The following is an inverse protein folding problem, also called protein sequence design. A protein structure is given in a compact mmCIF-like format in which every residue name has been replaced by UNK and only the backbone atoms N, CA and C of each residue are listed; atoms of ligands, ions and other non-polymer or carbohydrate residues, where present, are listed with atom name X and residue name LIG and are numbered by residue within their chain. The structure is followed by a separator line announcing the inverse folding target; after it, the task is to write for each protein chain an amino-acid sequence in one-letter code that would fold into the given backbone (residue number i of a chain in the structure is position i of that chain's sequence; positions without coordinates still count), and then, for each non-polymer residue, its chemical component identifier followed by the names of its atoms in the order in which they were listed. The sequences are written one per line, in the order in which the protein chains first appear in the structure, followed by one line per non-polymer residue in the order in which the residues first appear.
data_IF_102614208489
#
_entry.id   IF_102614208489
#
_cell.length_a   1.000
_cell.length_b   1.000
_cell.length_c   1.000
_cell.angle_alpha   90.00
_cell.angle_beta   90.00
_cell.angle_gamma   90.00
#
_symmetry.space_group_name_H-M   'P 1'
#
loop_
_entity.id
_entity.type
_entity.pdbx_description
1 polymer ?
#
# COMPACT_ATOMS: atom_id res chain seq x y z
N UNK A 1 9.94 15.66 -2.96
CA UNK A 1 9.79 14.35 -3.25
C UNK A 1 9.42 13.85 -4.07
N UNK A 2 10.27 12.86 -4.61
CA UNK A 2 10.23 11.90 -5.72
C UNK A 2 9.29 10.64 -5.22
N UNK A 3 8.12 10.49 -6.50
CA UNK A 3 7.51 9.24 -6.51
C UNK A 3 8.02 8.14 -7.73
N UNK A 4 8.34 7.20 -6.80
CA UNK A 4 9.08 6.17 -8.06
C UNK A 4 8.75 4.60 -7.79
N UNK A 5 9.17 3.47 -8.79
CA UNK A 5 9.09 2.48 -8.69
C UNK A 5 10.20 2.26 -7.54
N UNK A 6 10.06 1.51 -6.55
CA UNK A 6 11.06 0.87 -6.24
C UNK A 6 12.16 0.08 -6.42
N UNK A 7 13.46 0.82 -5.94
CA UNK A 7 14.55 0.08 -6.16
C UNK A 7 15.30 -1.07 -5.18
N UNK A 8 15.92 -1.84 -6.08
CA UNK A 8 16.34 -2.58 -4.49
C UNK A 8 17.44 -2.61 -3.59
N UNK A 9 17.88 -1.37 -4.03
CA UNK A 9 19.09 -0.63 -2.89
C UNK A 9 18.33 0.37 -1.57
N UNK A 10 16.99 0.07 -1.71
CA UNK A 10 16.07 0.83 -1.12
C UNK A 10 15.54 0.19 -0.22
N UNK A 11 15.48 -1.24 -0.37
CA UNK A 11 14.69 -2.41 0.50
C UNK A 11 15.38 -2.17 1.75
N UNK A 12 16.32 -1.91 2.42
CA UNK A 12 17.05 -1.79 4.25
C UNK A 12 15.85 -0.84 4.54
N UNK A 13 15.83 0.57 3.98
CA UNK A 13 15.32 1.89 4.32
C UNK A 13 13.74 1.39 4.32
N UNK A 14 13.43 0.03 3.25
CA UNK A 14 11.76 0.15 3.22
C UNK A 14 11.43 -0.85 4.57
N UNK A 15 12.70 -1.43 4.83
CA UNK A 15 12.29 -2.84 5.87
C UNK A 15 12.27 -2.38 7.51
N UNK A 16 13.34 -0.96 7.11
CA UNK A 16 12.83 -0.19 8.79
C UNK A 16 12.19 0.47 8.48
N UNK A 17 11.38 1.22 7.97
CA UNK A 17 10.14 1.49 7.53
C UNK A 17 9.41 1.08 8.31
N UNK A 18 8.66 -0.39 7.85
CA UNK A 18 8.39 -1.31 8.41
C UNK A 18 8.09 -1.83 9.66
N UNK A 19 9.30 -1.85 10.42
CA UNK A 19 9.45 -1.44 11.93
C UNK A 19 9.24 -0.72 12.83
N UNK A 20 8.85 0.55 12.05
CA UNK A 20 8.69 1.87 12.72
C UNK A 20 7.01 2.02 12.52
N UNK A 21 6.41 1.44 11.52
CA UNK A 21 4.74 1.65 10.80
C UNK A 21 3.93 0.62 11.61
N UNK A 22 4.42 -0.47 11.59
CA UNK A 22 3.45 -1.69 12.02
C UNK A 22 4.00 -2.71 13.13
N UNK A 23 3.53 -3.43 13.69
CA UNK A 23 3.42 -4.16 15.00
C UNK A 23 3.98 -5.72 14.38
N UNK A 24 3.96 -6.42 13.18
CA UNK A 24 4.08 -7.40 12.89
C UNK A 24 4.56 -6.73 11.34
N UNK A 25 5.99 -6.58 11.43
CA UNK A 25 6.56 -6.23 9.74
C UNK A 25 7.05 -6.90 9.00
N UNK A 26 7.25 -6.49 7.76
CA UNK A 26 7.33 -7.45 6.80
C UNK A 26 9.16 -7.36 6.85
N UNK A 27 9.85 -8.53 7.05
CA UNK A 27 11.60 -8.42 7.54
C UNK A 27 11.66 -7.97 5.61
N UNK A 28 13.47 -7.65 5.92
CA UNK A 28 13.93 -7.12 4.95
C UNK A 28 14.22 -8.75 3.94
N UNK A 29 14.28 -9.81 4.28
CA UNK A 29 14.56 -11.24 3.44
C UNK A 29 13.06 -10.92 2.71
N UNK A 30 11.86 -11.19 3.64
CA UNK A 30 10.97 -11.45 3.12
C UNK A 30 10.29 -10.34 1.62
N UNK A 31 11.06 -8.81 2.20
CA UNK A 31 10.77 -8.08 0.79
C UNK A 31 11.91 -8.16 -0.17
N UNK A 32 13.08 -8.68 0.12
CA UNK A 32 13.53 -8.87 -1.03
C UNK A 32 13.39 -10.03 -1.97
N UNK A 33 12.90 -11.37 -1.48
CA UNK A 33 11.93 -12.50 -2.04
C UNK A 33 10.65 -11.86 -2.93
N UNK A 34 10.13 -10.88 -2.48
CA UNK A 34 9.18 -10.23 -2.97
C UNK A 34 9.18 -9.72 -4.23
N UNK A 35 10.34 -8.61 -3.83
CA UNK A 35 10.75 -7.71 -4.34
C UNK A 35 11.18 -8.68 -6.11
N UNK A 36 11.53 -9.89 -6.66
CA UNK A 36 12.11 -10.57 -7.14
C UNK A 36 11.00 -11.27 -7.89
N UNK A 37 9.89 -11.20 -7.41
CA UNK A 37 8.55 -11.68 -7.99
C UNK A 37 8.09 -10.41 -8.96
N UNK A 38 7.85 -11.38 -9.92
CA UNK A 38 6.54 -10.18 -10.88
C UNK A 38 5.39 -10.06 -10.51
N UNK A 39 5.16 -10.42 -9.64
CA UNK A 39 3.37 -10.75 -9.07
C UNK A 39 3.41 -9.13 -8.04
N UNK A 40 4.87 -8.93 -7.38
CA UNK A 40 4.40 -7.81 -6.67
C UNK A 40 5.17 -6.81 -7.47
N UNK A 41 4.37 -5.33 -6.91
CA UNK A 41 4.78 -4.32 -7.62
C UNK A 41 4.63 -3.24 -6.35
N UNK A 42 6.05 -2.24 -6.26
CA UNK A 42 6.23 -1.39 -5.54
C UNK A 42 6.46 -0.18 -5.95
N UNK A 43 6.02 0.94 -4.65
CA UNK A 43 6.13 2.39 -5.41
C UNK A 43 7.08 2.95 -3.85
N UNK A 44 7.79 4.16 -3.82
CA UNK A 44 8.56 4.62 -2.81
C UNK A 44 8.18 6.21 -3.23
N UNK A 45 8.46 6.46 -1.83
CA UNK A 45 8.65 7.94 -1.84
C UNK A 45 10.20 8.72 -0.88
N UNK A 46 10.74 9.33 -1.64
CA UNK A 46 11.92 9.81 -0.86
C UNK A 46 12.03 11.35 -0.94
N UNK A 47 12.37 11.76 0.06
CA UNK A 47 13.24 13.14 -0.02
C UNK A 47 14.37 13.40 0.76
N UNK A 48 15.39 14.13 0.01
CA UNK A 48 16.59 13.72 0.46
C UNK A 48 17.23 13.08 0.26
N UNK A 49 16.71 11.81 -0.78
CA UNK A 49 17.70 10.60 -1.08
C UNK A 49 17.12 9.58 0.11
N UNK A 50 16.33 10.05 0.86
CA UNK A 50 15.78 8.91 2.16
C UNK A 50 14.16 8.05 1.43
N UNK A 51 14.27 7.46 2.10
CA UNK A 51 12.66 6.60 1.63
C UNK A 51 11.55 7.37 2.95
N UNK A 52 10.73 7.62 2.52
CA UNK A 52 9.93 8.27 3.46
C UNK A 52 8.69 7.96 3.44
N UNK A 53 8.61 6.59 2.55
CA UNK A 53 7.18 6.01 2.53
C UNK A 53 7.45 4.91 1.22
N UNK A 54 6.09 3.97 1.42
CA UNK A 54 5.90 2.83 0.18
C UNK A 54 4.80 2.57 0.29
N UNK A 55 4.38 1.50 -0.96
CA UNK A 55 3.37 0.85 -0.82
C UNK A 55 3.78 -0.41 -1.74
N UNK A 56 2.41 -1.51 -1.40
CA UNK A 56 2.96 -2.43 -2.44
C UNK A 56 1.70 -2.90 -2.96
N UNK A 57 1.88 -4.18 -3.51
CA UNK A 57 0.70 -4.87 -4.34
C UNK A 57 1.19 -5.98 -4.51
N UNK A 58 0.29 -7.19 -4.57
CA UNK A 58 0.02 -8.60 -5.21
C UNK A 58 -0.82 -8.44 -6.45
N UNK A 59 -0.32 -8.51 -7.65
CA UNK A 59 -1.25 -9.08 -8.76
C UNK A 59 -1.54 -10.31 -9.23
N UNK A 60 -2.87 -10.61 -9.13
CA UNK A 60 -3.47 -11.82 -9.66
C UNK A 60 -4.49 -11.81 -10.44
N UNK A 61 -3.50 -11.80 -11.94
CA UNK A 61 -4.51 -11.70 -13.01
C UNK A 61 -4.44 -10.15 -13.24
N UNK A 62 -6.05 -9.66 -13.63
CA UNK A 62 -6.30 -8.04 -14.02
C UNK A 62 -6.68 -7.50 -12.31
N UNK A 63 -6.01 -8.13 -11.20
CA UNK A 63 -6.39 -7.53 -9.78
C UNK A 63 -5.17 -6.98 -9.24
N UNK A 64 -5.53 -6.42 -8.00
CA UNK A 64 -4.27 -6.15 -7.57
C UNK A 64 -4.44 -5.53 -6.06
N UNK A 65 -4.00 -6.57 -5.51
CA UNK A 65 -4.41 -6.43 -3.40
C UNK A 65 -3.01 -5.88 -3.38
N UNK A 66 -3.56 -4.79 -2.34
CA UNK A 66 -2.98 -3.64 -1.58
C UNK A 66 -1.87 -4.31 -0.22
N UNK A 67 -0.86 -4.63 -0.19
CA UNK A 67 -0.45 -5.50 1.00
C UNK A 67 -0.02 -4.48 1.83
N UNK A 68 0.57 -3.16 1.87
CA UNK A 68 1.28 -1.83 2.55
C UNK A 68 1.33 -0.79 2.04
N UNK A 69 1.32 -0.12 2.80
CA UNK A 69 1.15 1.31 2.65
C UNK A 69 2.15 1.97 3.94
N UNK A 70 2.97 2.53 4.22
CA UNK A 70 3.53 3.17 5.33
C UNK A 70 4.19 4.42 4.98
N UNK A 71 4.15 5.28 6.18
CA UNK A 71 4.59 6.74 5.54
C UNK A 71 5.07 6.63 6.73
N UNK A 72 6.46 7.25 6.99
CA UNK A 72 7.27 7.74 8.28
C UNK A 72 6.35 8.97 9.13
N UNK A 73 6.42 8.20 10.50
CA UNK A 73 5.48 9.05 11.34
C UNK A 73 5.90 11.08 10.99
N UNK A 74 7.03 11.08 11.28
CA UNK A 74 7.45 12.34 10.84
C UNK A 74 7.10 13.06 9.88
N UNK A 75 6.86 12.20 8.49
CA UNK A 75 6.28 12.49 6.83
C UNK A 75 4.79 12.59 7.06
N UNK A 76 4.04 12.40 7.98
CA UNK A 76 2.20 12.15 8.09
C UNK A 76 1.80 13.54 7.85
N UNK A 77 0.36 13.63 7.87
CA UNK A 77 -0.06 14.83 7.16
C UNK A 77 0.40 15.48 5.78
N UNK A 78 0.96 15.08 5.61
CA UNK A 78 1.58 15.66 3.90
C UNK A 78 1.36 15.46 2.55
N UNK A 79 0.06 14.58 3.12
CA UNK A 79 -0.57 14.05 2.12
C UNK A 79 0.02 12.76 1.00
N UNK A 80 1.17 12.13 1.82
CA UNK A 80 2.20 10.98 1.00
C UNK A 80 1.24 10.34 0.59
N UNK A 81 0.72 9.41 1.46
CA UNK A 81 -0.13 8.26 1.92
C UNK A 81 -0.95 8.48 0.40
N UNK A 82 -1.63 9.22 0.17
CA UNK A 82 -2.58 9.36 -0.71
C UNK A 82 -1.67 9.35 -2.47
N UNK A 83 -0.99 10.21 -2.46
CA UNK A 83 0.26 10.28 -3.68
C UNK A 83 0.55 8.86 -3.87
N UNK A 84 1.08 8.28 -2.59
CA UNK A 84 1.82 6.78 -2.45
C UNK A 84 0.74 5.83 -3.41
N UNK A 85 -0.57 5.98 -2.79
CA UNK A 85 -1.47 4.92 -3.24
C UNK A 85 -1.95 5.31 -4.70
N UNK A 86 -2.21 6.81 -5.12
CA UNK A 86 -2.01 7.16 -6.50
C UNK A 86 -1.03 6.70 -7.60
N UNK A 87 0.10 6.50 -7.42
CA UNK A 87 0.89 6.36 -7.82
C UNK A 87 1.02 4.64 -7.98
N UNK A 88 0.80 3.63 -7.14
CA UNK A 88 1.00 2.66 -6.91
C UNK A 88 -0.77 2.35 -8.14
N UNK A 89 -1.65 2.71 -7.83
CA UNK A 89 -3.04 2.48 -8.44
C UNK A 89 -2.59 2.62 -10.11
N UNK A 90 -1.61 4.25 -10.37
CA UNK A 90 -1.26 3.98 -11.79
C UNK A 90 -0.57 3.08 -12.35
N UNK A 91 0.87 2.93 -11.38
CA UNK A 91 1.35 1.91 -11.80
C UNK A 91 1.05 0.52 -12.13
N UNK A 92 -0.12 -0.07 -11.37
CA UNK A 92 -0.98 -1.08 -11.82
C UNK A 92 -1.71 -1.22 -12.77
N UNK A 93 -2.31 -0.12 -12.93
CA UNK A 93 -2.87 0.09 -14.28
C UNK A 93 -2.51 0.27 -15.74
N UNK A 94 -0.51 0.84 -15.63
CA UNK A 94 -0.13 0.10 -16.51
C UNK A 94 0.66 -1.06 -16.56
N UNK A 95 0.16 -2.32 -15.91
CA UNK A 95 0.37 -3.78 -15.87
C UNK A 95 -1.39 -4.46 -16.42
N UNK A 96 -2.57 -3.45 -16.76
CA UNK A 96 -3.29 -3.60 -16.89
C UNK A 96 -4.50 -4.33 -15.56
N UNK A 97 -4.31 -3.72 -14.69
CA UNK A 97 -4.55 -4.24 -13.28
C UNK A 97 -5.93 -3.52 -12.96
N UNK A 98 -7.28 -4.02 -13.25
CA UNK A 98 -8.75 -3.32 -13.48
C UNK A 98 -9.30 -2.55 -11.91
N UNK A 99 -9.19 -3.60 -11.18
CA UNK A 99 -9.63 -3.91 -9.56
C UNK A 99 -8.52 -4.06 -8.74
N UNK A 100 -8.70 -3.00 -7.78
CA UNK A 100 -7.78 -2.97 -6.75
C UNK A 100 -8.50 -3.50 -5.48
N UNK A 101 -8.04 -4.18 -4.63
CA UNK A 101 -8.94 -3.80 -2.68
C UNK A 101 -7.47 -4.20 -1.77
N UNK A 102 -8.26 -3.90 -0.72
CA UNK A 102 -7.13 -3.52 0.23
C UNK A 102 -8.11 -3.87 1.69
N UNK A 103 -7.29 -4.38 3.03
CA UNK A 103 -7.97 -4.70 4.07
C UNK A 103 -7.35 -3.42 4.60
N UNK A 104 -8.09 -2.91 5.57
CA UNK A 104 -8.00 -1.40 6.56
C UNK A 104 -8.62 -1.60 7.71
N UNK A 105 -7.73 -1.35 8.89
CA UNK A 105 -8.57 -1.64 10.56
C UNK A 105 -9.83 -0.48 10.76
N UNK A 106 -10.99 -0.98 10.88
CA UNK A 106 -12.13 -0.38 11.00
C UNK A 106 -12.34 1.14 11.65
N UNK A 107 -10.75 0.88 12.72
CA UNK A 107 -10.79 2.02 13.35
C UNK A 107 -9.90 3.16 12.75
N UNK A 108 -9.77 2.86 11.74
CA UNK A 108 -8.53 3.89 10.97
C UNK A 108 -9.08 4.89 9.67
N UNK A 109 -10.09 5.43 10.53
CA UNK A 109 -10.69 6.66 10.14
C UNK A 109 -10.26 7.72 8.73
N UNK A 110 -8.70 7.84 9.29
CA UNK A 110 -8.19 8.69 8.27
C UNK A 110 -7.41 8.19 7.19
N UNK A 111 -7.40 7.01 6.90
CA UNK A 111 -7.06 5.44 6.43
C UNK A 111 -8.40 5.79 5.41
N UNK A 112 -9.11 5.34 5.77
CA UNK A 112 -10.63 4.89 5.17
C UNK A 112 -10.95 6.28 4.05
N UNK A 113 -10.89 7.20 5.17
CA UNK A 113 -10.94 8.69 4.25
C UNK A 113 -10.27 8.93 2.81
N UNK A 114 -9.03 8.38 2.88
CA UNK A 114 -8.49 8.58 1.96
C UNK A 114 -8.49 7.45 0.68
N UNK A 115 -9.05 6.59 1.25
CA UNK A 115 -9.13 5.50 0.13
C UNK A 115 -10.66 5.52 -0.60
N UNK A 116 -11.24 6.32 0.14
CA UNK A 116 -12.63 7.12 -0.34
C UNK A 116 -12.41 7.92 -1.58
N UNK A 117 -11.83 8.74 -0.94
CA UNK A 117 -10.92 10.08 -2.05
C UNK A 117 -10.52 8.89 -3.70
N UNK A 118 -9.71 8.09 -3.21
CA UNK A 118 -9.65 7.61 -4.11
C UNK A 118 -10.38 6.54 -4.74
N UNK A 119 -11.85 6.21 -4.82
CA UNK A 119 -12.43 6.00 -5.21
C UNK A 119 -12.43 4.73 -4.50
N UNK A 120 -12.09 3.82 -3.90
CA UNK A 120 -12.43 3.03 -2.83
C UNK A 120 -14.68 2.72 -2.43
N UNK A 121 -14.87 1.77 -2.20
CA UNK A 121 -15.67 1.31 -1.48
C UNK A 121 -15.66 0.59 -0.70
N UNK A 122 -16.62 0.60 0.67
CA UNK A 122 -16.39 -0.56 1.50
C UNK A 122 -17.14 -1.69 0.76
N UNK A 123 -17.06 -2.49 0.93
CA UNK A 123 -17.53 -4.25 0.37
C UNK A 123 -18.00 -5.47 1.26
N UNK A 124 -17.40 -5.17 2.47
CA UNK A 124 -17.42 -6.34 3.76
C UNK A 124 -16.63 -6.16 4.68
N UNK A 125 -16.41 -6.77 5.94
CA UNK A 125 -15.52 -6.72 7.07
C UNK A 125 -15.19 -8.09 7.35
N UNK A 126 -14.19 -8.50 7.71
CA UNK A 126 -13.36 -9.73 8.19
C UNK A 126 -13.47 -9.27 9.60
N UNK A 127 -14.10 -10.80 10.17
CA UNK A 127 -13.53 -10.35 11.46
C UNK A 127 -12.54 -10.78 12.20
N UNK A 128 -12.12 -10.00 13.35
CA UNK A 128 -10.84 -10.28 13.73
C UNK A 128 -9.58 -10.79 13.13
N UNK A 129 -9.55 -10.02 12.09
CA UNK A 129 -8.44 -9.85 10.87
C UNK A 129 -7.01 -9.86 11.06
N UNK A 130 -7.06 -8.44 11.70
CA UNK A 130 -5.48 -7.75 12.97
C UNK A 130 -5.50 -8.17 14.22
N UNK A 131 -4.55 -8.97 14.66
CA UNK A 131 -4.00 -9.76 16.15
C UNK A 131 -3.40 -8.75 16.83
N UNK A 132 -2.59 -7.57 16.14
CA UNK A 132 -1.93 -7.21 17.35
C UNK A 132 -2.22 -5.25 17.06
N UNK A 133 -3.17 -4.79 17.41
CA UNK A 133 -4.30 -5.21 18.58
C UNK A 133 -5.22 -6.18 17.79
N UNK A 134 -6.26 -6.51 18.33
CA UNK A 134 -7.08 -7.50 17.82
C UNK A 134 -8.10 -6.94 17.55
N UNK A 135 -8.74 -6.92 16.00
CA UNK A 135 -9.66 -5.53 15.39
C UNK A 135 -10.21 -6.10 13.85
N UNK A 136 -11.24 -5.80 13.77
CA UNK A 136 -11.61 -6.33 12.49
C UNK A 136 -11.05 -5.14 11.37
N UNK A 137 -11.11 -6.12 10.09
CA UNK A 137 -10.41 -5.19 9.06
C UNK A 137 -11.96 -4.54 7.60
N UNK A 138 -11.66 -4.07 7.78
CA UNK A 138 -12.75 -3.04 6.53
C UNK A 138 -12.07 -3.68 5.24
N UNK A 139 -13.31 -4.23 4.31
CA UNK A 139 -12.70 -4.87 2.92
C UNK A 139 -12.43 -3.64 2.15
N UNK A 140 -12.08 -3.03 1.21
CA UNK A 140 -12.70 -1.83 -0.08
C UNK A 140 -12.10 -2.42 -1.19
N UNK A 141 -12.66 -2.29 -1.90
CA UNK A 141 -12.91 -2.49 -3.73
C UNK A 141 -12.86 -1.07 -4.20
N UNK A 142 -11.86 -0.76 -5.27
CA UNK A 142 -11.73 0.11 -6.61
C UNK A 142 -12.02 -0.32 -7.80
N UNK A 143 -12.72 -0.64 -8.68
CA UNK A 143 -13.10 -1.17 -9.89
C UNK A 143 -12.82 0.16 -10.85
N UNK A 144 -11.96 -0.36 -11.75
CA UNK A 144 -11.90 0.85 -12.63
C UNK A 144 -13.80 0.89 -13.46
N UNK A 145 -13.72 1.88 -14.04
CA UNK A 145 -14.95 1.95 -14.98
C UNK A 145 -15.22 1.70 -16.08
N UNK A 146 -16.08 0.86 -16.81
CA UNK A 146 -15.92 0.66 -17.61
C UNK A 146 -16.17 1.57 -19.03
N UNK A 147 -15.06 1.82 -20.28
CA UNK A 147 -15.68 2.78 -21.27
C UNK A 147 -16.83 2.51 -21.71
N UNK A 148 -17.68 3.51 -21.90
CA UNK A 148 -18.54 3.16 -22.64
C UNK A 148 -18.61 3.79 -24.41
#
# INVERSE_FOLDING_TARGET
MLISLMKEEEIPQVAALEQVCFSEPWTEQGLRESFARSEYLFVTATEDDQVVGYAGLYQVLDEGDITNIAVLPSAREKGIGTVLTRALIEAGEQRAIHAFTLEVRVGNAAAIHIYEKLGFVPAGVRKGFYEKPKEDALIMWRRQMSAQ
#
